data_IF_514739163922
#
_entry.id   IF_514739163922
#
_cell.length_a   1.000
_cell.length_b   1.000
_cell.length_c   1.000
_cell.angle_alpha   90.00
_cell.angle_beta   90.00
_cell.angle_gamma   90.00
#
_symmetry.space_group_name_H-M   'P 1'
#
loop_
_entity.id
_entity.type
_entity.pdbx_description
1 polymer ?
#
# COMPACT_ATOMS: atom_id res chain seq x y z
N UNK A 1 13.25 13.31 -7.32
CA UNK A 1 13.17 12.03 -6.81
C UNK A 1 11.89 11.64 -7.29
N UNK A 2 10.94 11.05 -8.49
CA UNK A 2 10.20 10.74 -8.90
C UNK A 2 8.97 9.66 -8.55
N UNK A 3 7.73 10.54 -7.56
CA UNK A 3 7.39 9.63 -7.05
C UNK A 3 6.48 8.63 -7.90
N UNK A 4 6.34 7.05 -7.88
CA UNK A 4 6.07 6.29 -8.57
C UNK A 4 3.92 6.55 -8.19
N UNK A 5 3.47 6.44 -9.57
CA UNK A 5 1.86 6.71 -8.99
C UNK A 5 0.97 5.75 -8.11
N UNK A 6 1.94 4.64 -8.02
CA UNK A 6 1.56 3.94 -6.91
C UNK A 6 1.87 3.99 -5.73
N UNK A 7 2.87 4.23 -5.26
CA UNK A 7 3.24 4.45 -3.72
C UNK A 7 2.65 5.94 -3.52
N UNK A 8 2.18 6.55 -3.94
CA UNK A 8 1.41 7.69 -4.11
C UNK A 8 -0.14 7.23 -3.38
N UNK A 9 -0.87 6.21 -4.45
CA UNK A 9 -1.77 5.86 -3.27
C UNK A 9 -1.60 5.00 -2.02
N UNK A 10 -0.79 4.85 -2.19
CA UNK A 10 -0.60 4.27 -1.11
C UNK A 10 -0.62 4.72 0.54
N UNK A 11 0.52 5.94 -0.07
CA UNK A 11 0.47 6.79 1.08
C UNK A 11 -0.99 7.91 1.22
N UNK A 12 -1.84 8.35 -0.04
CA UNK A 12 -2.88 8.16 0.09
C UNK A 12 -3.83 7.88 0.69
N UNK A 13 -3.89 6.34 0.71
CA UNK A 13 -4.74 5.60 1.66
C UNK A 13 -4.32 5.71 3.13
N UNK A 14 -3.10 5.67 3.41
CA UNK A 14 -2.34 5.53 4.87
C UNK A 14 -2.32 6.41 5.68
N UNK A 15 -2.66 7.76 4.95
CA UNK A 15 -2.73 9.71 5.58
C UNK A 15 -4.77 9.30 5.45
N UNK A 16 -5.59 8.59 4.51
CA UNK A 16 -6.65 8.86 4.79
C UNK A 16 -7.50 8.06 5.92
N UNK A 17 -6.74 6.91 6.23
CA UNK A 17 -6.94 5.61 6.88
C UNK A 17 -6.10 5.86 8.74
N UNK A 18 -5.51 6.31 8.52
CA UNK A 18 -4.34 6.73 9.86
C UNK A 18 -3.46 5.31 9.85
N UNK A 19 -3.87 4.47 8.88
CA UNK A 19 -3.15 3.32 8.85
C UNK A 19 -1.48 2.75 8.78
N UNK A 20 -0.68 2.38 9.71
CA UNK A 20 0.73 2.32 9.94
C UNK A 20 1.12 1.91 8.58
N UNK A 21 2.02 2.00 7.87
CA UNK A 21 2.79 1.59 6.72
C UNK A 21 3.26 -0.25 7.22
N UNK A 22 3.46 -0.39 8.24
CA UNK A 22 3.71 -1.68 8.84
C UNK A 22 2.72 -2.74 8.69
N UNK A 23 1.70 -1.98 9.57
CA UNK A 23 0.47 -2.60 9.55
C UNK A 23 -0.07 -3.12 7.97
N UNK A 24 -0.30 -1.88 7.02
CA UNK A 24 -0.38 -2.07 5.88
C UNK A 24 -0.43 -3.14 5.25
N UNK A 25 1.25 -3.16 4.98
CA UNK A 25 2.06 -3.88 4.29
C UNK A 25 1.80 -5.36 5.21
N UNK A 26 1.74 -5.68 6.31
CA UNK A 26 1.15 -7.06 6.81
C UNK A 26 0.09 -7.46 6.71
N UNK A 27 -0.84 -6.37 6.34
CA UNK A 27 -2.61 -6.80 5.89
C UNK A 27 -2.74 -7.17 4.64
N UNK A 28 -1.63 -6.60 3.59
CA UNK A 28 -1.85 -6.99 1.97
C UNK A 28 -1.15 -8.23 1.47
N UNK A 29 0.09 -8.09 2.47
CA UNK A 29 1.37 -8.81 1.75
C UNK A 29 1.94 -10.01 3.04
N UNK A 30 1.49 -9.89 4.36
CA UNK A 30 2.14 -10.34 5.45
C UNK A 30 3.33 -9.68 5.48
N UNK A 31 3.74 -8.62 5.00
CA UNK A 31 5.70 -7.74 4.62
C UNK A 31 5.16 -6.68 5.31
N UNK A 32 5.69 -6.55 6.59
CA UNK A 32 5.59 -5.28 7.49
C UNK A 32 6.73 -4.16 6.59
N UNK A 33 7.77 -4.81 5.92
CA UNK A 33 8.78 -4.24 5.34
C UNK A 33 8.20 -3.33 3.54
N UNK A 34 6.88 -3.91 3.37
CA UNK A 34 7.01 -3.33 1.93
C UNK A 34 6.70 -2.32 1.49
N UNK A 35 6.24 -1.41 2.45
CA UNK A 35 5.83 0.35 2.42
C UNK A 35 7.64 0.68 1.96
N UNK A 36 8.57 0.43 3.10
CA UNK A 36 9.82 0.91 3.14
C UNK A 36 10.58 0.19 1.87
N UNK A 37 10.21 -0.31 1.29
CA UNK A 37 10.82 -1.08 -0.13
C UNK A 37 10.37 -0.47 -1.11
N UNK A 38 9.25 -0.15 -1.11
CA UNK A 38 8.65 0.96 -2.21
C UNK A 38 9.23 2.21 -1.87
N UNK A 39 9.24 2.79 -1.21
CA UNK A 39 9.61 3.89 -0.50
C UNK A 39 11.14 4.14 -0.62
N UNK A 40 11.58 2.82 -0.65
CA UNK A 40 13.54 2.92 -1.40
C UNK A 40 13.69 3.18 -3.01
N UNK A 41 12.71 2.46 -3.82
CA UNK A 41 12.29 2.51 -5.36
C UNK A 41 12.41 1.24 -5.46
N UNK A 42 11.97 0.54 -4.61
CA UNK A 42 11.63 -0.89 -5.23
C UNK A 42 10.83 -1.55 -5.90
N UNK A 43 11.00 -1.97 -7.11
CA UNK A 43 10.23 -2.15 -8.03
C UNK A 43 9.51 -3.71 -7.70
N UNK A 44 7.92 -3.71 -7.56
CA UNK A 44 7.23 -5.04 -7.47
C UNK A 44 6.63 -5.21 -9.23
N UNK A 45 6.13 -6.26 -8.66
CA UNK A 45 5.60 -7.22 -10.42
C UNK A 45 4.41 -6.45 -10.12
N UNK A 46 3.67 -6.42 -11.61
CA UNK A 46 2.75 -6.03 -11.62
C UNK A 46 1.33 -6.81 -10.87
N UNK A 47 1.50 -8.21 -10.87
CA UNK A 47 0.51 -8.94 -10.00
C UNK A 47 0.68 -8.15 -8.86
N UNK A 48 1.96 -7.93 -8.04
CA UNK A 48 1.52 -7.12 -6.30
C UNK A 48 1.28 -6.22 -6.07
N UNK A 49 1.45 -5.15 -7.75
CA UNK A 49 0.60 -3.74 -7.47
C UNK A 49 -0.91 -4.46 -7.82
N UNK A 50 -1.15 -5.32 -8.44
CA UNK A 50 -3.03 -5.71 -8.67
C UNK A 50 -3.51 -6.35 -7.53
N UNK A 51 -2.83 -6.55 -6.91
CA UNK A 51 -3.10 -7.57 -5.84
C UNK A 51 -3.42 -6.17 -4.61
N UNK A 52 -1.97 -5.03 -4.54
CA UNK A 52 -2.39 -4.12 -3.08
C UNK A 52 -3.52 -3.05 -3.88
N UNK A 53 -3.72 -2.44 -4.69
CA UNK A 53 -4.96 -2.23 -5.00
C UNK A 53 -6.25 -2.90 -4.91
N UNK A 54 -6.21 -3.91 -5.50
CA UNK A 54 -7.68 -4.66 -4.77
C UNK A 54 -7.41 -4.74 -3.24
N UNK A 55 -6.60 -4.96 -3.08
CA UNK A 55 -6.78 -4.89 -1.13
C UNK A 55 -6.89 -3.54 -0.57
N UNK A 56 -6.46 -2.39 -1.03
CA UNK A 56 -6.92 -1.05 -0.74
C UNK A 56 -8.04 -0.51 -1.00
N UNK A 57 -8.96 -0.96 -2.34
CA UNK A 57 -10.42 -0.98 -2.31
C UNK A 57 -11.55 -1.87 -1.50
N UNK A 58 -11.17 -3.23 -1.19
CA UNK A 58 -11.57 -3.59 0.24
C UNK A 58 -10.99 -3.15 1.27
N UNK A 59 -10.25 -2.62 2.15
CA UNK A 59 -10.15 -1.99 2.68
C UNK A 59 -10.71 -0.63 2.75
N UNK A 60 -10.45 0.17 2.07
CA UNK A 60 -11.02 1.37 2.03
C UNK A 60 -12.80 1.45 2.08
N UNK A 61 -13.40 -0.06 2.08
CA UNK A 61 -14.56 -0.12 1.53
C UNK A 61 -15.03 -0.79 3.09
N UNK A 62 -14.29 -1.48 3.85
CA UNK A 62 -14.34 -1.51 5.21
C UNK A 62 -13.96 -0.98 6.40
N UNK A 63 -13.37 0.46 5.99
CA UNK A 63 -13.45 1.33 7.10
C UNK A 63 -14.51 2.81 6.84
N UNK A 64 -15.46 2.26 6.15
CA UNK A 64 -16.20 3.66 5.94
C UNK A 64 -17.91 2.94 5.92
N UNK A 65 -17.52 1.76 6.95
CA UNK A 65 -18.81 0.74 7.69
C UNK A 65 -18.67 1.18 9.35
#
# INVERSE_FOLDING_TARGET
MMMTSFMREIEDYLDETGTKPSSFGRIVLNDPGFVYRIRDGAECRLSTIEKVRSKIAELKTSSAA
#
